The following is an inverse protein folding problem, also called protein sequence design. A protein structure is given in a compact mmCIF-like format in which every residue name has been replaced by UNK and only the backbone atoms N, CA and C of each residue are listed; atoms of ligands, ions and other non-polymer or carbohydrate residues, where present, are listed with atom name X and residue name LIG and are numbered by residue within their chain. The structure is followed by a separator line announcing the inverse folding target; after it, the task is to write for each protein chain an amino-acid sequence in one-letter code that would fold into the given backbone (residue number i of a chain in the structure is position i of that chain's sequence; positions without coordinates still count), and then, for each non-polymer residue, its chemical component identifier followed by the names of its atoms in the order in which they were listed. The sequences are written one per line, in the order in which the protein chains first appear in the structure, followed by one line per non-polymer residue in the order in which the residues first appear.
data_IF_219367479924
#
_entry.id   IF_219367479924
#
_cell.length_a   1.000
_cell.length_b   1.000
_cell.length_c   1.000
_cell.angle_alpha   90.00
_cell.angle_beta   90.00
_cell.angle_gamma   90.00
#
_symmetry.space_group_name_H-M   'P 1'
#
loop_
_entity.id
_entity.type
_entity.pdbx_description
1 polymer ?
#
# COMPACT_ATOMS: atom_id res chain seq x y z
N UNK A 1 -1.30 4.31 13.63
CA UNK A 1 -1.89 5.57 12.28
C UNK A 1 -1.75 3.96 11.24
N UNK A 2 -1.94 3.69 10.08
CA UNK A 2 -2.16 2.93 9.13
C UNK A 2 -1.99 3.54 7.69
N UNK A 3 -0.72 3.23 6.91
CA UNK A 3 -0.49 3.72 5.64
C UNK A 3 -1.13 2.91 4.85
N UNK A 4 -1.42 3.67 3.39
CA UNK A 4 -1.85 2.70 2.20
C UNK A 4 -0.60 3.40 1.12
N UNK A 5 -0.64 2.44 0.38
CA UNK A 5 0.48 3.13 -0.80
C UNK A 5 -0.04 2.17 -1.50
N UNK A 6 0.32 2.41 -3.12
CA UNK A 6 -0.25 2.33 -4.19
C UNK A 6 0.86 3.19 -5.87
N UNK A 7 0.93 2.48 -6.42
CA UNK A 7 1.76 2.83 -7.41
C UNK A 7 0.93 2.69 -8.97
N UNK A 8 0.37 4.50 -9.79
CA UNK A 8 0.03 4.66 -10.77
C UNK A 8 0.61 4.62 -11.74
N UNK A 9 0.39 4.03 -12.78
CA UNK A 9 0.69 4.44 -14.60
C UNK A 9 0.21 4.54 -15.25
N UNK A 10 -0.33 5.49 -15.93
CA UNK A 10 -0.54 6.32 -16.96
C UNK A 10 -0.30 5.33 -17.91
N UNK A 11 -1.47 5.25 -19.44
CA UNK A 11 -1.26 4.63 -20.40
C UNK A 11 0.17 5.46 -21.39
N UNK A 12 0.49 6.80 -20.98
CA UNK A 12 1.72 7.29 -21.76
C UNK A 12 2.98 7.10 -20.82
N UNK A 13 2.96 6.03 -19.71
CA UNK A 13 3.78 5.52 -19.27
C UNK A 13 4.61 6.39 -18.19
N UNK A 14 3.50 7.01 -17.68
CA UNK A 14 4.22 8.01 -16.21
C UNK A 14 3.79 7.28 -14.96
N UNK A 15 4.42 7.48 -14.18
CA UNK A 15 4.03 7.22 -12.73
C UNK A 15 4.42 7.85 -11.59
N UNK A 16 3.18 7.92 -10.71
CA UNK A 16 3.12 8.31 -9.90
C UNK A 16 2.81 7.37 -8.49
N UNK A 17 3.22 7.49 -7.35
CA UNK A 17 2.94 6.76 -6.34
C UNK A 17 2.46 7.91 -5.12
N UNK A 18 1.76 6.93 -4.57
CA UNK A 18 0.80 7.88 -3.30
C UNK A 18 0.51 6.77 -2.06
N UNK A 19 1.10 7.99 -1.03
CA UNK A 19 0.86 7.73 0.49
C UNK A 19 -0.51 7.67 1.03
N UNK A 20 -1.45 7.35 1.58
CA UNK A 20 -2.58 7.68 1.83
C UNK A 20 -2.31 7.35 3.72
N UNK A 21 -2.46 8.53 4.84
CA UNK A 21 -2.13 8.01 6.07
C UNK A 21 -3.61 8.36 6.77
N UNK A 22 -3.88 7.34 7.31
CA UNK A 22 -5.17 7.39 8.18
C UNK A 22 -4.55 7.27 9.67
N UNK A 23 -5.95 7.76 10.40
CA UNK A 23 -6.37 7.69 12.05
C UNK A 23 -6.83 6.29 12.33
N UNK A 24 -7.28 5.66 13.39
CA UNK A 24 -7.50 5.19 13.99
C UNK A 24 -9.46 4.63 13.80
N UNK A 25 -9.51 5.91 13.10
CA UNK A 25 -11.06 5.73 12.79
C UNK A 25 -11.52 5.47 10.88
N UNK A 26 -10.25 5.66 10.29
CA UNK A 26 -10.23 5.74 8.59
C UNK A 26 -10.11 7.00 8.03
N UNK A 27 -9.96 7.81 9.25
CA UNK A 27 -10.11 9.35 8.43
C UNK A 27 -8.82 9.82 8.41
N UNK A 28 -8.52 10.33 6.82
CA UNK A 28 -7.15 11.06 6.00
C UNK A 28 -6.23 11.65 7.15
N UNK A 29 -5.17 11.94 7.28
CA UNK A 29 -4.34 12.83 8.15
C UNK A 29 -3.79 13.07 7.04
N UNK A 30 -2.67 12.60 6.24
CA UNK A 30 -1.84 13.30 5.66
C UNK A 30 -1.97 12.02 4.18
N UNK A 31 -2.24 13.12 2.78
CA UNK A 31 -1.68 12.24 1.69
C UNK A 31 -0.48 12.97 0.42
N UNK A 32 0.33 12.34 0.57
CA UNK A 32 1.86 12.43 -0.24
C UNK A 32 1.63 11.62 -1.54
N UNK A 33 2.10 12.09 -2.59
CA UNK A 33 2.35 12.13 -3.64
C UNK A 33 3.53 12.20 -4.77
N UNK A 34 4.15 11.34 -5.46
CA UNK A 34 5.32 11.94 -6.51
C UNK A 34 4.39 12.72 -7.81
N UNK A 35 5.31 13.63 -8.24
CA UNK A 35 4.76 14.42 -9.38
C UNK A 35 5.26 12.95 -10.58
N UNK A 36 4.15 13.21 -11.45
CA UNK A 36 4.35 12.25 -12.26
C UNK A 36 5.27 11.91 -13.36
N UNK A 37 6.17 11.20 -13.17
CA UNK A 37 7.95 10.36 -13.52
C UNK A 37 7.52 9.99 -15.19
N UNK A 38 8.00 10.62 -15.96
CA UNK A 38 8.15 9.65 -17.46
C UNK A 38 9.90 8.89 -17.04
N UNK A 39 9.57 7.53 -16.73
CA UNK A 39 10.98 6.99 -17.18
C UNK A 39 11.76 7.35 -18.04
N UNK A 40 12.98 7.27 -18.00
CA UNK A 40 13.91 7.62 -19.20
C UNK A 40 14.40 6.49 -20.08
N UNK A 41 14.50 6.39 -21.45
CA UNK A 41 14.57 4.74 -21.86
C UNK A 41 15.94 4.07 -21.55
N UNK A 42 16.26 4.80 -20.78
CA UNK A 42 17.72 3.50 -20.39
C UNK A 42 17.61 3.27 -18.58
N UNK A 43 16.55 4.17 -18.36
CA UNK A 43 16.01 3.35 -16.97
C UNK A 43 15.17 2.11 -17.35
N UNK A 44 14.12 2.26 -18.32
CA UNK A 44 13.66 0.60 -18.66
C UNK A 44 14.18 -0.20 -18.99
N UNK A 45 15.26 0.30 -19.75
CA UNK A 45 16.38 -0.77 -20.08
C UNK A 45 16.76 -1.73 -18.99
N UNK A 46 17.65 -0.89 -17.86
CA UNK A 46 18.34 -1.19 -16.86
C UNK A 46 17.51 -1.61 -15.95
N UNK A 47 16.21 -1.31 -15.34
CA UNK A 47 15.38 -1.80 -14.35
C UNK A 47 14.29 -2.81 -15.40
N UNK A 48 14.33 -3.02 -16.11
CA UNK A 48 13.22 -4.03 -16.85
C UNK A 48 11.91 -3.83 -16.13
N UNK A 49 11.39 -5.12 -15.83
CA UNK A 49 10.85 -5.73 -14.51
C UNK A 49 10.40 -4.81 -13.37
N UNK A 50 11.43 -4.50 -12.90
CA UNK A 50 11.35 -4.16 -12.11
C UNK A 50 11.72 -2.47 -11.31
N UNK A 51 11.64 -1.75 -12.55
CA UNK A 51 10.83 -0.52 -12.92
C UNK A 51 10.13 -0.01 -11.71
N UNK A 52 8.86 0.12 -11.67
CA UNK A 52 8.18 -0.02 -10.28
C UNK A 52 8.34 -0.01 -8.88
N UNK A 53 9.20 -1.70 -9.04
CA UNK A 53 9.62 -1.44 -7.42
C UNK A 53 11.00 -0.69 -7.04
N UNK A 54 11.34 -0.59 -7.69
CA UNK A 54 12.98 0.93 -8.04
C UNK A 54 11.78 2.38 -7.10
N UNK A 55 11.35 2.30 -8.34
CA UNK A 55 10.41 3.35 -7.93
C UNK A 55 9.74 3.61 -6.61
N UNK A 56 8.91 3.11 -6.50
CA UNK A 56 8.70 2.54 -4.97
C UNK A 56 9.06 1.98 -3.41
N UNK A 57 9.98 1.89 -4.07
CA UNK A 57 11.67 1.89 -3.02
C UNK A 57 11.89 3.51 -3.19
N UNK A 58 12.08 4.05 -4.03
CA UNK A 58 12.79 5.27 -3.33
C UNK A 58 11.71 6.40 -3.02
N UNK A 59 10.27 5.91 -3.12
CA UNK A 59 9.21 6.51 -2.60
C UNK A 59 9.15 6.69 -1.13
N UNK A 60 9.11 5.22 -0.76
CA UNK A 60 8.91 4.38 1.01
C UNK A 60 10.44 4.37 1.77
N UNK A 61 11.43 4.75 1.21
CA UNK A 61 12.74 5.09 1.44
C UNK A 61 12.71 6.32 2.16
N UNK A 62 11.73 7.55 1.98
CA UNK A 62 12.11 8.93 2.44
C UNK A 62 10.72 8.90 3.82
N UNK A 63 11.97 8.94 5.11
CA UNK A 63 11.29 9.17 6.07
C UNK A 63 10.05 10.78 6.27
N UNK A 64 10.58 11.23 5.54
CA UNK A 64 9.91 12.65 5.30
C UNK A 64 8.30 12.65 5.04
N UNK A 65 8.51 11.34 4.07
CA UNK A 65 6.56 10.71 3.65
C UNK A 65 6.21 10.57 4.63
N UNK A 66 6.28 10.15 5.83
CA UNK A 66 5.75 9.52 7.34
C UNK A 66 5.91 11.04 8.48
N UNK A 67 6.39 11.43 8.74
CA UNK A 67 6.55 12.50 9.25
C UNK A 67 5.12 13.45 9.28
N UNK A 68 4.39 14.10 10.52
CA UNK A 68 4.50 13.80 11.78
C UNK A 68 4.23 12.57 12.02
N UNK A 69 3.75 11.47 11.35
CA UNK A 69 3.08 10.49 11.74
C UNK A 69 4.04 9.27 11.80
N UNK A 70 3.36 8.43 13.04
CA UNK A 70 4.01 6.93 13.30
C UNK A 70 3.16 6.24 12.64
N UNK A 71 3.73 5.84 11.34
CA UNK A 71 2.94 4.77 10.92
C UNK A 71 3.65 3.45 10.66
N UNK A 72 3.91 2.09 11.18
CA UNK A 72 4.67 1.09 10.85
C UNK A 72 4.28 0.00 10.41
N UNK A 73 2.92 0.03 9.69
CA UNK A 73 2.13 -0.80 8.71
C UNK A 73 1.64 -0.01 7.35
N UNK A 74 2.13 -0.35 6.42
CA UNK A 74 1.54 0.07 4.99
C UNK A 74 0.80 -0.86 4.57
N UNK A 75 -0.32 -0.82 4.14
CA UNK A 75 -1.01 -1.45 3.27
C UNK A 75 -0.86 -0.82 2.04
N UNK A 76 -0.40 -2.51 0.96
CA UNK A 76 -0.47 -2.49 -0.61
C UNK A 76 -1.10 -3.46 -0.86
N UNK A 77 -2.09 -2.75 -2.69
CA UNK A 77 -2.81 -3.51 -3.50
C UNK A 77 -1.97 -4.08 -4.48
N UNK A 78 0.00 -3.76 -4.36
CA UNK A 78 0.87 -4.47 -4.99
C UNK A 78 0.92 -5.74 -4.57
N UNK A 79 1.43 -6.68 -4.83
CA UNK A 79 1.87 -8.07 -4.35
C UNK A 79 3.70 -8.06 -4.54
N UNK A 80 3.41 -7.33 -5.75
CA UNK A 80 5.04 -7.54 -5.92
C UNK A 80 6.01 -6.72 -5.05
N UNK A 81 5.59 -5.36 -4.49
CA UNK A 81 6.30 -4.66 -3.42
C UNK A 81 6.52 -5.08 -2.22
N UNK A 82 6.13 -6.16 -1.70
CA UNK A 82 6.20 -7.26 -0.32
C UNK A 82 7.88 -7.85 -0.63
N UNK A 83 8.40 -8.16 -1.76
CA UNK A 83 9.55 -9.43 -2.09
C UNK A 83 10.61 -8.13 -2.49
N UNK A 84 10.55 -6.77 -2.81
CA UNK A 84 11.50 -6.14 -3.14
C UNK A 84 11.87 -5.11 -2.59
N UNK A 85 10.71 -4.52 -1.33
CA UNK A 85 11.26 -3.08 -0.63
C UNK A 85 11.93 -3.89 0.48
N UNK A 86 12.88 -2.96 1.23
CA UNK A 86 13.49 -3.44 2.39
C UNK A 86 13.33 -2.32 3.22
N UNK A 87 12.71 -1.96 3.86
CA UNK A 87 12.89 -0.47 4.59
C UNK A 87 12.35 -1.20 6.17
N UNK A 88 12.63 -0.31 7.33
CA UNK A 88 12.20 -0.51 8.61
C UNK A 88 10.70 -0.79 8.57
N UNK A 89 9.92 0.01 7.89
CA UNK A 89 8.40 -0.48 7.80
C UNK A 89 8.01 -1.52 7.62
N UNK A 90 7.04 -1.85 8.15
CA UNK A 90 6.28 -3.73 7.07
C UNK A 90 5.07 -3.06 6.22
N UNK A 91 5.61 -3.50 5.55
CA UNK A 91 4.40 -3.79 4.17
C UNK A 91 3.63 -5.12 3.94
N UNK A 92 2.62 -4.59 3.84
CA UNK A 92 1.55 -6.01 3.82
C UNK A 92 0.49 -5.87 2.39
N UNK A 93 0.87 -6.47 1.35
CA UNK A 93 -0.40 -6.86 -0.04
C UNK A 93 -1.28 -7.87 1.00
N UNK A 94 -2.63 -6.92 0.61
CA UNK A 94 -3.73 -7.35 1.13
C UNK A 94 -4.70 -7.27 -0.55
N UNK A 95 -5.61 -8.76 0.02
CA UNK A 95 -6.74 -8.95 -1.13
C UNK A 95 -7.66 -9.47 -0.56
N UNK A 96 -9.36 -9.49 -0.85
CA UNK A 96 -10.26 -10.09 -0.52
C UNK A 96 -10.17 -11.26 -1.53
N UNK A 97 -10.71 -12.49 -0.42
CA UNK A 97 -10.91 -13.67 -0.59
C UNK A 97 -12.42 -13.91 -0.40
N UNK A 98 -13.05 -14.84 -1.14
CA UNK A 98 -14.26 -15.24 -0.88
C UNK A 98 -13.97 -16.33 -0.31
N UNK A 99 -13.97 -17.06 1.33
CA UNK A 99 -13.84 -17.39 2.60
C UNK A 99 -14.84 -17.70 3.04
N UNK A 100 -15.42 -18.69 3.81
CA UNK A 100 -15.43 -18.82 5.31
C UNK A 100 -14.53 -20.02 6.41
N UNK A 101 -13.15 -19.17 5.48
CA UNK A 101 -12.25 -20.28 6.92
C UNK A 101 -12.34 -18.78 7.89
N UNK A 102 -11.97 -19.44 9.10
CA UNK A 102 -11.45 -18.68 10.49
C UNK A 102 -10.46 -17.94 10.33
N UNK A 103 -9.97 -17.07 11.67
CA UNK A 103 -8.69 -16.55 11.73
C UNK A 103 -7.75 -17.39 11.63
N UNK A 104 -6.37 -17.59 10.57
CA UNK A 104 -5.31 -18.63 10.66
C UNK A 104 -4.05 -17.13 10.07
N UNK A 105 -3.17 -17.15 10.93
CA UNK A 105 -1.61 -16.66 10.76
C UNK A 105 -0.71 -17.79 10.90
N UNK A 106 -0.09 -17.82 9.30
CA UNK A 106 1.61 -18.36 9.69
C UNK A 106 2.48 -17.16 9.02
N UNK A 107 3.34 -16.92 9.81
CA UNK A 107 4.47 -16.49 9.68
C UNK A 107 3.93 -14.74 9.40
N UNK A 108 4.42 -15.07 7.85
CA UNK A 108 4.05 -13.63 6.85
C UNK A 108 2.60 -13.65 6.44
N UNK A 109 2.12 -14.81 6.44
CA UNK A 109 0.77 -14.73 5.51
C UNK A 109 -0.20 -15.02 6.63
N UNK A 110 -1.76 -14.58 5.93
CA UNK A 110 -2.80 -14.75 6.63
C UNK A 110 -4.13 -14.53 6.23
N UNK A 111 -5.39 -14.91 6.62
CA UNK A 111 -6.43 -15.08 6.37
C UNK A 111 -6.97 -14.40 7.21
N UNK A 112 -7.66 -13.20 7.70
CA UNK A 112 -8.52 -12.96 8.74
C UNK A 112 -10.10 -12.56 8.44
N UNK A 113 -11.12 -12.78 8.85
CA UNK A 113 -12.52 -12.42 8.29
C UNK A 113 -13.00 -11.58 8.26
N UNK A 114 -13.75 -11.06 7.10
CA UNK A 114 -14.17 -9.32 7.21
C UNK A 114 -15.96 -9.73 7.63
N UNK A 115 -16.60 -10.74 7.22
CA UNK A 115 -17.92 -10.78 6.87
C UNK A 115 -18.34 -12.84 6.84
N UNK A 116 -19.51 -12.73 6.45
CA UNK A 116 -19.77 -14.40 6.68
C UNK A 116 -19.02 -15.34 5.28
N UNK A 117 -18.43 -14.62 4.52
CA UNK A 117 -18.28 -14.92 3.63
C UNK A 117 -17.15 -14.67 2.53
N UNK A 118 -16.53 -13.54 3.16
CA UNK A 118 -15.35 -12.53 3.18
C UNK A 118 -14.46 -12.84 4.05
N UNK A 119 -13.12 -13.12 3.44
CA UNK A 119 -11.99 -12.40 3.96
C UNK A 119 -11.06 -11.77 3.65
N UNK A 120 -10.01 -11.24 4.32
CA UNK A 120 -8.73 -10.37 4.07
C UNK A 120 -7.75 -11.62 4.34
N UNK A 121 -7.15 -11.88 2.83
CA UNK A 121 -5.90 -12.54 2.53
C UNK A 121 -4.66 -11.87 2.61
N UNK A 122 -3.94 -11.62 3.45
CA UNK A 122 -2.21 -10.78 3.54
C UNK A 122 -1.34 -11.76 3.62
N UNK A 123 -0.32 -10.53 2.97
CA UNK A 123 1.06 -10.82 2.85
C UNK A 123 2.40 -10.23 3.33
N UNK A 124 3.02 -10.30 4.02
CA UNK A 124 3.58 -9.26 4.75
C UNK A 124 5.05 -9.33 4.31
N UNK A 125 5.90 -8.04 4.20
CA UNK A 125 7.44 -7.93 3.73
C UNK A 125 8.29 -8.66 4.93
N UNK A 126 7.42 -8.40 6.31
CA UNK A 126 8.19 -9.06 7.69
C UNK A 126 7.32 -9.83 8.63
N UNK A 127 7.92 -10.37 9.65
CA UNK A 127 7.20 -11.33 10.85
C UNK A 127 6.36 -10.22 11.21
N UNK A 128 5.04 -10.83 11.66
CA UNK A 128 4.26 -9.96 12.51
C UNK A 128 4.06 -10.24 13.44
N UNK A 129 3.96 -9.19 14.65
CA UNK A 129 4.07 -9.23 16.00
C UNK A 129 2.36 -9.76 16.00
N UNK A 130 2.20 -9.83 17.86
CA UNK A 130 0.62 -10.05 17.99
C UNK A 130 0.02 -8.90 18.03
N UNK A 131 0.66 -7.40 18.23
CA UNK A 131 0.14 -6.10 18.06
C UNK A 131 -0.07 -5.70 16.97
N UNK A 132 0.46 -5.99 15.61
CA UNK A 132 0.24 -5.45 14.43
C UNK A 132 -0.99 -5.88 13.73
N UNK A 133 -1.00 -7.42 14.32
CA UNK A 133 -2.21 -7.96 14.18
C UNK A 133 -3.93 -7.72 14.61
N UNK A 134 -3.36 -6.92 15.85
CA UNK A 134 -4.48 -6.55 16.90
C UNK A 134 -4.91 -5.49 16.01
N UNK A 135 -4.27 -4.17 16.08
CA UNK A 135 -4.14 -2.96 14.92
C UNK A 135 -4.87 -3.20 13.97
N UNK A 136 -4.46 -3.96 13.03
CA UNK A 136 -5.27 -4.59 11.73
C UNK A 136 -6.61 -4.80 12.21
N UNK A 137 -6.82 -5.81 13.07
CA UNK A 137 -8.07 -6.28 13.39
C UNK A 137 -8.97 -5.39 13.33
N UNK A 138 -8.60 -4.26 14.43
CA UNK A 138 -9.38 -3.36 14.64
C UNK A 138 -10.04 -2.35 13.75
N UNK A 139 -8.79 -2.37 12.81
CA UNK A 139 -8.85 -0.95 11.88
C UNK A 139 -10.40 -1.98 10.72
N UNK A 140 -10.58 -3.04 10.63
CA UNK A 140 -10.90 -3.88 9.72
C UNK A 140 -12.64 -4.16 10.47
N UNK A 141 -12.51 -4.16 11.76
CA UNK A 141 -13.82 -3.41 12.51
C UNK A 141 -14.72 -2.55 12.45
N UNK A 142 -13.78 -1.12 12.34
CA UNK A 142 -14.11 -0.05 12.02
C UNK A 142 -14.60 0.81 10.62
N UNK A 143 -14.17 0.11 9.57
CA UNK A 143 -14.02 0.65 8.13
C UNK A 143 -13.91 -0.17 7.47
N UNK A 144 -14.16 -0.22 6.30
CA UNK A 144 -14.04 -0.87 4.98
C UNK A 144 -12.68 -0.65 4.27
N UNK A 145 -11.92 -1.58 5.23
CA UNK A 145 -10.00 -1.83 4.62
C UNK A 145 -9.40 -1.44 3.44
N UNK A 146 -10.30 -1.82 2.04
CA UNK A 146 -9.89 -1.56 0.86
C UNK A 146 -10.75 -0.29 0.12
N UNK A 147 -11.83 0.27 0.69
CA UNK A 147 -12.14 1.27 0.47
C UNK A 147 -11.13 2.37 0.31
N UNK A 148 -10.05 2.93 1.08
CA UNK A 148 -8.84 3.34 0.94
C UNK A 148 -8.07 3.70 -0.21
N UNK A 149 -7.73 2.08 -1.10
CA UNK A 149 -7.10 1.82 -2.05
C UNK A 149 -7.67 3.02 -3.29
N UNK A 150 -9.14 2.43 -3.64
CA UNK A 150 -9.88 3.40 -4.38
C UNK A 150 -9.86 4.74 -4.25
N UNK A 151 -10.19 5.42 -3.17
CA UNK A 151 -9.53 6.97 -3.20
C UNK A 151 -8.60 7.16 -3.51
N UNK A 152 -7.20 6.54 -3.17
CA UNK A 152 -5.67 6.62 -3.40
C UNK A 152 -6.10 6.08 -4.91
N UNK A 153 -6.09 5.53 -5.49
CA UNK A 153 -6.32 5.01 -6.80
C UNK A 153 -6.79 6.26 -7.71
N UNK A 154 -8.27 6.80 -7.37
CA UNK A 154 -8.37 8.03 -8.22
C UNK A 154 -7.70 9.24 -7.98
N UNK A 155 -7.63 9.70 -7.06
CA UNK A 155 -6.32 10.57 -6.42
C UNK A 155 -5.15 10.10 -7.90
N UNK A 156 -4.11 9.15 -7.33
CA UNK A 156 -3.34 9.03 -8.43
C UNK A 156 -3.66 9.17 -9.81
N UNK A 157 -4.78 8.71 -10.39
CA UNK A 157 -4.99 8.61 -11.91
C UNK A 157 -5.26 10.80 -12.38
N UNK A 158 -6.24 11.53 -11.22
CA UNK A 158 -6.30 13.07 -11.06
C UNK A 158 -4.71 12.85 -11.20
N UNK A 159 -3.86 13.01 -10.80
CA UNK A 159 -2.48 13.58 -11.16
C UNK A 159 -1.85 12.99 -11.89
N UNK A 160 -1.97 12.03 -12.32
CA UNK A 160 -0.99 11.28 -13.86
C UNK A 160 -1.79 11.97 -15.15
N UNK A 161 -2.79 12.68 -14.70
CA UNK A 161 -4.00 13.07 -15.84
C UNK A 161 -3.94 14.71 -16.19
N UNK A 162 -4.20 14.89 -15.30
CA UNK A 162 -4.35 16.27 -15.19
C UNK A 162 -2.75 17.26 -15.22
N UNK A 163 -2.97 18.05 -16.11
CA UNK A 163 -2.05 18.86 -16.43
C UNK A 163 -2.44 20.19 -15.72
N UNK A 164 -1.96 20.52 -14.10
CA UNK A 164 -2.12 21.76 -13.44
C UNK A 164 -0.54 21.97 -13.72
N UNK A 165 -0.70 22.96 -14.21
CA UNK A 165 0.11 23.84 -14.80
C UNK A 165 -0.03 25.11 -14.31
#
# INVERSE_FOLDING_TARGET
MLGYFSIYKSEDELYSGGLLILNENGIPLSFKYTEPIKPTKIQKIIYGSNLKNYLAFQILSNDELYSPHDVDLILTDDSDLINYIDIDKIIMYIMEVSSDKGFEVKEKEGIIPINQNTSLRFYSSKLLDSNTLKKLKSYIEIFDIFEPFTRLKEALVYICTSKEK
#
